data_IF_359051720680
#
_entry.id   IF_359051720680
#
_cell.length_a   1.000
_cell.length_b   1.000
_cell.length_c   1.000
_cell.angle_alpha   90.00
_cell.angle_beta   90.00
_cell.angle_gamma   90.00
#
_symmetry.space_group_name_H-M   'P 1'
#
loop_
_entity.id
_entity.type
_entity.pdbx_description
1 polymer ?
#
# COMPACT_ATOMS: atom_id res chain seq x y z
N UNK A 1 -40.75 -51.93 -6.56
CA UNK A 1 -39.20 -51.72 -7.00
C UNK A 1 -38.97 -49.68 -6.85
N UNK A 2 -38.70 -49.51 -5.07
CA UNK A 2 -38.84 -48.10 -4.23
C UNK A 2 -37.26 -47.80 -4.44
N UNK A 3 -36.45 -47.32 -5.40
CA UNK A 3 -35.76 -46.42 -6.01
C UNK A 3 -35.49 -45.13 -6.37
N UNK A 4 -35.20 -43.80 -5.75
CA UNK A 4 -34.97 -42.20 -6.25
C UNK A 4 -35.06 -41.37 -4.95
N UNK A 5 -35.54 -41.66 -3.70
CA UNK A 5 -35.35 -40.19 -2.56
C UNK A 5 -34.47 -40.28 -1.85
N UNK A 6 -33.61 -40.90 -2.22
CA UNK A 6 -32.42 -41.09 -0.77
C UNK A 6 -31.33 -40.33 -2.10
N UNK A 7 -31.19 -40.41 -3.98
CA UNK A 7 -29.82 -40.20 -4.73
C UNK A 7 -29.93 -38.72 -4.59
N UNK A 8 -31.53 -38.01 -5.06
CA UNK A 8 -31.96 -36.67 -4.82
C UNK A 8 -31.63 -35.72 -3.71
N UNK A 9 -31.83 -36.13 -2.90
CA UNK A 9 -31.29 -35.46 -1.43
C UNK A 9 -29.81 -35.33 -1.45
N UNK A 10 -28.77 -36.52 -1.24
CA UNK A 10 -27.53 -36.10 -1.54
C UNK A 10 -27.00 -35.72 -2.72
N UNK A 11 -27.76 -35.46 -4.10
CA UNK A 11 -27.38 -34.49 -4.88
C UNK A 11 -27.70 -33.06 -4.14
N UNK A 12 -28.67 -32.99 -4.22
CA UNK A 12 -28.63 -31.09 -3.47
C UNK A 12 -27.67 -30.76 -2.58
N UNK A 13 -27.58 -31.41 -1.62
CA UNK A 13 -26.33 -31.71 -0.73
C UNK A 13 -24.78 -30.86 -1.54
N UNK A 14 -24.61 -32.17 -2.18
CA UNK A 14 -22.83 -31.20 -3.27
C UNK A 14 -23.38 -30.20 -3.90
N UNK A 15 -24.25 -30.27 -4.54
CA UNK A 15 -24.71 -28.64 -4.93
C UNK A 15 -24.84 -27.50 -4.73
N UNK A 16 -25.29 -27.82 -2.98
CA UNK A 16 -25.29 -26.95 -2.19
C UNK A 16 -23.74 -26.37 -1.73
N UNK A 17 -23.48 -27.32 -1.26
CA UNK A 17 -21.60 -27.39 -0.81
C UNK A 17 -20.88 -26.81 -1.79
N UNK A 18 -20.97 -27.12 -3.09
CA UNK A 18 -19.82 -25.91 -4.22
C UNK A 18 -20.68 -24.76 -4.06
N UNK A 19 -21.41 -24.56 -4.21
CA UNK A 19 -22.66 -22.90 -3.98
C UNK A 19 -21.64 -22.83 -2.97
N UNK A 20 -21.83 -23.27 -1.60
CA UNK A 20 -20.96 -22.35 -0.57
C UNK A 20 -19.68 -22.46 -0.85
N UNK A 21 -18.80 -23.35 -1.06
CA UNK A 21 -17.43 -22.67 -1.36
C UNK A 21 -16.82 -21.90 -2.57
N UNK A 22 -17.85 -21.94 -3.49
CA UNK A 22 -17.47 -20.40 -4.50
C UNK A 22 -17.57 -19.01 -3.87
N UNK A 23 -18.70 -18.80 -3.00
CA UNK A 23 -18.99 -18.05 -2.57
C UNK A 23 -17.54 -17.31 -1.40
N UNK A 24 -16.75 -18.22 -0.61
CA UNK A 24 -15.98 -17.64 0.21
C UNK A 24 -14.55 -17.45 -0.20
N UNK A 25 -14.66 -16.83 -1.84
CA UNK A 25 -13.27 -17.12 -2.32
C UNK A 25 -13.40 -15.52 -2.91
N UNK A 26 -14.69 -15.11 -2.68
CA UNK A 26 -14.17 -14.19 -2.73
C UNK A 26 -13.17 -13.24 -2.08
N UNK A 27 -13.30 -13.06 -1.12
CA UNK A 27 -13.39 -12.24 0.97
C UNK A 27 -11.56 -12.51 0.50
N UNK A 28 -10.82 -13.53 -0.39
CA UNK A 28 -9.88 -13.74 0.48
C UNK A 28 -8.92 -13.35 -0.85
N UNK A 29 -9.66 -12.99 -2.19
CA UNK A 29 -8.85 -12.20 -2.62
C UNK A 29 -8.57 -10.85 -2.56
N UNK A 30 -9.62 -10.05 -2.11
CA UNK A 30 -9.39 -8.51 -1.72
C UNK A 30 -8.69 -8.50 -0.90
N UNK A 31 -8.41 -9.15 0.15
CA UNK A 31 -7.16 -9.22 1.78
C UNK A 31 -5.90 -9.12 1.12
N UNK A 32 -6.09 -10.16 -0.17
CA UNK A 32 -4.14 -10.10 -1.19
C UNK A 32 -3.92 -9.06 -1.33
N UNK A 33 -5.08 -7.93 -1.96
CA UNK A 33 -4.02 -6.37 -2.33
C UNK A 33 -4.07 -5.68 -1.44
N UNK A 34 -4.57 -5.66 0.27
CA UNK A 34 -4.56 -4.53 0.56
C UNK A 34 -2.85 -4.54 0.79
N UNK A 35 -2.63 -3.50 0.66
CA UNK A 35 -1.03 -3.15 0.92
C UNK A 35 -0.95 -1.83 2.00
N UNK A 36 -0.02 -1.80 2.94
CA UNK A 36 0.72 -0.95 3.49
C UNK A 36 1.60 -0.48 3.22
N UNK A 37 2.53 1.28 2.95
CA UNK A 37 3.25 1.44 3.13
C UNK A 37 3.25 2.70 4.13
N UNK A 38 4.65 2.41 4.79
CA UNK A 38 4.49 3.29 6.35
C UNK A 38 5.93 3.45 6.70
N UNK A 39 6.23 4.91 7.47
CA UNK A 39 7.27 5.09 8.17
C UNK A 39 7.25 6.29 8.30
N UNK A 40 8.86 6.93 8.52
CA UNK A 40 8.88 8.05 9.01
C UNK A 40 9.84 9.14 8.54
N UNK A 41 9.15 10.79 8.55
CA UNK A 41 10.05 11.42 8.04
C UNK A 41 11.02 12.11 9.17
N UNK A 42 12.00 12.66 9.00
CA UNK A 42 13.04 12.60 9.85
C UNK A 42 14.14 13.74 9.11
N UNK A 43 14.65 14.81 10.10
CA UNK A 43 15.51 15.86 9.56
C UNK A 43 17.30 15.34 10.10
N UNK A 44 18.10 16.20 9.45
CA UNK A 44 20.01 15.65 9.86
C UNK A 44 19.89 15.39 11.00
N UNK A 45 19.34 16.31 11.82
CA UNK A 45 19.65 16.33 13.82
C UNK A 45 18.61 15.10 14.28
N UNK A 46 18.14 13.93 13.16
CA UNK A 46 17.07 12.98 13.24
C UNK A 46 16.28 13.40 14.38
N UNK A 47 15.60 14.49 14.08
CA UNK A 47 14.17 15.16 14.65
C UNK A 47 13.14 14.38 14.05
N UNK A 48 11.87 14.35 14.11
CA UNK A 48 10.87 14.07 13.33
C UNK A 48 10.19 15.59 12.84
N UNK A 49 10.05 15.18 11.22
CA UNK A 49 9.50 16.63 10.65
C UNK A 49 8.14 16.12 10.38
N UNK A 50 6.94 16.90 11.07
CA UNK A 50 5.51 16.49 11.18
C UNK A 50 4.92 17.56 10.04
N UNK A 51 3.98 17.39 9.59
CA UNK A 51 2.94 18.51 8.27
C UNK A 51 3.85 17.77 6.70
N UNK A 52 4.57 17.19 6.83
CA UNK A 52 5.13 17.12 5.31
C UNK A 52 4.24 16.61 4.55
N UNK A 53 3.68 16.41 3.28
CA UNK A 53 2.61 15.67 2.32
C UNK A 53 3.57 14.75 1.60
N UNK A 54 2.78 13.59 2.06
CA UNK A 54 3.36 12.05 1.11
C UNK A 54 2.35 11.67 0.67
N UNK A 55 2.93 11.28 -0.66
CA UNK A 55 1.94 10.76 -1.82
C UNK A 55 1.99 8.91 -1.75
N UNK A 56 1.39 7.89 -1.99
CA UNK A 56 1.09 7.04 -2.39
C UNK A 56 1.03 6.95 -4.23
N UNK A 57 1.40 6.73 -5.28
CA UNK A 57 0.71 6.27 -6.23
C UNK A 57 1.36 5.14 -7.48
N UNK A 58 0.82 4.82 -8.31
CA UNK A 58 0.73 4.02 -9.39
C UNK A 58 2.13 3.46 -9.59
N UNK A 59 2.84 2.30 -9.37
CA UNK A 59 3.90 1.77 -10.66
C UNK A 59 3.83 1.04 -10.95
N UNK A 60 4.74 0.99 -11.83
CA UNK A 60 4.17 -0.38 -13.07
C UNK A 60 4.54 -0.10 -14.52
N UNK A 61 4.59 -0.93 -15.36
CA UNK A 61 4.55 -0.91 -17.10
C UNK A 61 3.19 -0.27 -17.89
N UNK A 62 2.39 0.04 -17.61
CA UNK A 62 0.99 0.63 -17.75
C UNK A 62 0.38 1.30 -17.71
N UNK A 63 0.46 1.70 -16.11
CA UNK A 63 -0.24 2.69 -15.24
C UNK A 63 0.95 3.28 -14.11
N UNK A 64 2.17 4.12 -14.57
CA UNK A 64 2.84 5.04 -13.52
C UNK A 64 2.37 5.62 -13.23
N UNK A 65 2.83 6.36 -12.03
CA UNK A 65 2.54 8.46 -11.67
C UNK A 65 0.92 8.77 -10.97
N UNK A 66 -0.20 7.81 -11.19
CA UNK A 66 -1.53 7.88 -10.84
C UNK A 66 -1.67 7.98 -8.82
N UNK A 67 -1.62 8.89 -8.80
CA UNK A 67 -1.91 9.46 -6.97
C UNK A 67 -2.91 8.50 -6.97
N UNK A 68 -3.00 7.63 -5.65
CA UNK A 68 -3.81 6.95 -5.08
C UNK A 68 -3.76 7.58 -3.83
N UNK A 69 -3.60 7.58 -3.56
CA UNK A 69 -4.03 8.43 -1.57
C UNK A 69 -2.56 9.56 -1.57
N UNK A 70 -2.54 10.32 -0.52
CA UNK A 70 -1.90 11.67 -0.09
C UNK A 70 -2.01 11.38 1.92
N UNK A 71 -1.11 11.66 2.45
CA UNK A 71 -1.37 11.71 3.75
C UNK A 71 -0.16 12.74 4.11
N UNK A 72 -0.16 13.67 5.00
CA UNK A 72 0.74 14.32 5.82
C UNK A 72 1.57 13.96 7.07
N UNK A 73 2.19 13.98 7.40
CA UNK A 73 3.77 13.07 9.00
C UNK A 73 2.87 13.63 9.93
N UNK A 74 2.82 12.80 11.02
CA UNK A 74 2.35 13.68 12.11
C UNK A 74 3.44 14.03 12.85
N UNK A 75 3.29 14.45 14.52
CA UNK A 75 3.91 15.30 15.04
C UNK A 75 5.49 14.27 15.59
N UNK A 76 5.29 12.89 15.42
CA UNK A 76 6.26 12.33 15.57
C UNK A 76 6.92 12.10 14.20
N UNK A 77 6.73 12.57 12.99
CA UNK A 77 7.24 12.31 11.60
C UNK A 77 6.67 10.78 11.00
N UNK A 78 5.49 10.54 11.88
CA UNK A 78 5.05 8.93 11.08
C UNK A 78 4.16 9.15 9.75
N UNK A 79 4.14 8.44 8.96
CA UNK A 79 2.83 8.60 7.97
C UNK A 79 2.59 6.81 7.78
N UNK A 80 1.56 6.64 7.37
CA UNK A 80 1.15 5.16 6.60
C UNK A 80 -0.16 5.48 5.55
N UNK A 81 -0.26 4.15 4.96
CA UNK A 81 -1.11 4.55 3.66
C UNK A 81 -1.41 2.57 4.29
N UNK A 82 -2.60 2.49 4.07
CA UNK A 82 -3.05 0.97 3.95
C UNK A 82 -4.59 0.94 3.40
N UNK A 83 -4.65 0.67 2.02
CA UNK A 83 -5.17 0.89 0.45
C UNK A 83 -5.53 -0.66 0.14
N UNK A 84 -6.92 -1.00 0.23
CA UNK A 84 -6.99 -2.29 -1.30
C UNK A 84 -6.47 -1.49 -2.92
N UNK A 85 -5.50 -2.13 -3.05
CA UNK A 85 -4.77 -1.71 -4.77
C UNK A 85 -5.58 -2.04 -6.09
N UNK A 86 -6.13 -1.07 -6.16
CA UNK A 86 -7.42 -1.66 -7.56
C UNK A 86 -6.07 -2.77 -8.60
N UNK A 87 -7.44 -3.18 -9.15
CA UNK A 87 -6.76 -3.97 -10.09
C UNK A 87 -6.12 -3.44 -11.21
N UNK A 88 -5.26 -3.97 -12.31
CA UNK A 88 -4.37 -3.50 -12.85
C UNK A 88 -3.19 -2.60 -12.52
N UNK A 89 -2.82 -2.51 -11.42
CA UNK A 89 -1.52 -1.90 -10.82
C UNK A 89 -0.73 -3.05 -10.77
N UNK A 90 0.69 -3.19 -10.86
CA UNK A 90 1.33 -4.28 -10.64
C UNK A 90 2.55 -3.80 -9.49
N UNK A 91 2.71 -2.84 -8.92
CA UNK A 91 2.80 -1.82 -7.62
C UNK A 91 2.69 -0.75 -7.40
N UNK A 92 2.91 0.00 -6.35
CA UNK A 92 2.76 1.05 -6.06
C UNK A 92 4.37 1.96 -5.49
N UNK A 93 4.34 3.06 -5.55
CA UNK A 93 5.57 4.12 -5.02
C UNK A 93 5.04 4.79 -4.12
N UNK A 94 6.13 5.45 -3.18
CA UNK A 94 5.76 6.26 -2.43
C UNK A 94 6.66 7.77 -2.46
N UNK A 95 6.25 8.56 -2.17
CA UNK A 95 7.22 10.01 -1.98
C UNK A 95 6.96 11.27 -1.97
N UNK A 96 7.61 12.13 -1.55
CA UNK A 96 7.49 13.11 -1.15
C UNK A 96 7.37 14.34 -2.41
N UNK A 97 5.98 14.79 -2.56
CA UNK A 97 6.28 15.77 -3.84
C UNK A 97 7.25 17.27 -3.90
N UNK A 98 7.45 17.44 -4.30
CA UNK A 98 8.66 18.97 -4.18
C UNK A 98 7.67 20.00 -4.01
N UNK A 99 6.91 20.24 -5.42
CA UNK A 99 6.16 21.28 -5.97
C UNK A 99 4.80 21.44 -5.08
N UNK A 100 4.49 20.63 -4.52
CA UNK A 100 3.33 20.61 -3.10
C UNK A 100 3.27 20.89 -1.99
N UNK A 101 4.75 21.00 -1.53
CA UNK A 101 5.10 20.80 -0.17
C UNK A 101 5.93 22.15 0.37
N UNK A 102 5.09 23.20 0.48
CA UNK A 102 6.03 24.59 1.07
C UNK A 102 6.86 24.32 2.09
N UNK A 103 6.91 23.48 2.83
CA UNK A 103 7.71 23.30 3.86
C UNK A 103 8.75 22.98 3.93
N UNK A 104 8.75 21.95 2.88
CA UNK A 104 9.80 20.85 2.14
C UNK A 104 10.91 21.74 1.43
N UNK A 105 9.83 22.68 0.57
CA UNK A 105 10.99 23.85 -0.46
C UNK A 105 11.30 24.93 0.30
N UNK A 106 10.58 25.34 1.72
CA UNK A 106 11.63 26.39 2.31
C UNK A 106 12.27 25.90 2.86
N UNK A 107 12.63 24.77 3.81
CA UNK A 107 13.40 24.28 4.75
C UNK A 107 14.64 23.51 4.68
N UNK A 108 14.49 22.97 3.02
CA UNK A 108 15.33 21.46 2.72
C UNK A 108 15.45 21.75 1.33
N UNK A 109 16.76 20.91 1.58
CA UNK A 109 17.14 20.93 0.12
C UNK A 109 17.45 19.78 -0.63
N UNK A 110 17.02 18.52 0.00
CA UNK A 110 16.15 17.35 -1.21
C UNK A 110 16.34 16.58 0.74
N UNK A 111 16.17 15.14 -0.01
CA UNK A 111 15.85 13.95 0.26
C UNK A 111 16.84 12.45 0.30
N UNK A 112 17.23 11.80 1.45
CA UNK A 112 17.62 10.40 1.56
C UNK A 112 16.13 9.65 1.36
N UNK A 113 16.83 8.22 0.95
CA UNK A 113 15.45 7.54 1.46
C UNK A 113 16.47 6.29 2.04
N UNK A 114 15.53 5.49 3.05
CA UNK A 114 16.41 4.24 3.79
C UNK A 114 14.96 3.02 3.55
N UNK A 115 14.73 1.99 3.00
CA UNK A 115 13.93 1.05 3.21
C UNK A 115 14.54 0.29 3.99
N UNK A 116 13.46 -0.64 5.27
CA UNK A 116 13.89 -1.36 6.40
C UNK A 116 15.22 -0.92 7.03
N UNK A 117 15.61 0.55 6.79
CA UNK A 117 16.52 0.89 7.59
C UNK A 117 18.04 0.86 6.94
N UNK A 118 18.10 0.55 5.36
CA UNK A 118 18.60 0.89 4.55
C UNK A 118 19.10 1.70 3.73
N UNK A 119 19.68 2.24 3.45
CA UNK A 119 19.66 3.74 1.99
C UNK A 119 19.21 3.01 0.99
N UNK A 120 18.44 3.59 -0.08
CA UNK A 120 18.21 3.28 -1.47
C UNK A 120 18.37 4.31 -2.24
N UNK A 121 18.89 4.10 -3.80
CA UNK A 121 18.87 4.91 -4.64
C UNK A 121 17.72 4.61 -5.78
N UNK A 122 17.43 3.37 -5.61
CA UNK A 122 15.86 2.47 -6.27
C UNK A 122 14.70 2.86 -5.07
N UNK A 123 14.36 3.89 -5.40
CA UNK A 123 13.03 4.41 -4.34
C UNK A 123 11.47 4.36 -5.19
N UNK A 124 10.67 4.01 -4.52
CA UNK A 124 10.55 3.64 -3.60
C UNK A 124 9.14 2.60 -3.83
N UNK A 125 9.45 1.57 -4.30
CA UNK A 125 8.52 0.29 -4.90
C UNK A 125 8.02 -0.45 -3.90
N UNK A 126 7.24 -0.09 -3.28
CA UNK A 126 6.43 -1.47 -2.98
C UNK A 126 5.34 -2.37 -3.55
N UNK A 127 5.22 -3.73 -3.67
CA UNK A 127 4.70 -5.23 -3.92
C UNK A 127 2.89 -5.14 -3.37
N UNK A 128 2.27 -5.45 -4.26
CA UNK A 128 1.24 -5.43 -3.93
C UNK A 128 0.62 -6.50 -2.87
N UNK A 129 -0.37 -6.10 -1.86
CA UNK A 129 -0.14 -6.85 -0.48
C UNK A 129 0.85 -7.08 0.23
N UNK A 130 1.86 -6.30 0.05
CA UNK A 130 2.91 -6.40 1.14
C UNK A 130 2.99 -4.96 2.48
N UNK A 131 3.35 -5.05 2.99
CA UNK A 131 3.84 -4.40 4.35
C UNK A 131 5.47 -3.60 4.18
N UNK A 132 5.60 -2.78 3.69
CA UNK A 132 6.72 -1.80 3.09
C UNK A 132 6.69 -0.93 4.19
N UNK A 133 8.40 -0.61 4.57
CA UNK A 133 8.85 0.65 5.60
C UNK A 133 9.77 1.31 4.66
N UNK A 134 9.25 2.84 4.73
CA UNK A 134 10.41 3.13 4.23
C UNK A 134 10.41 5.06 5.18
N UNK A 135 11.86 5.01 4.75
CA UNK A 135 11.89 6.45 6.22
C UNK A 135 12.78 7.07 5.33
N UNK A 136 12.14 8.79 5.34
CA UNK A 136 12.35 10.10 4.23
C UNK A 136 13.52 10.70 5.40
N UNK A 137 14.70 11.02 5.17
CA UNK A 137 15.73 11.94 5.44
C UNK A 137 15.81 13.10 4.97
N UNK A 138 15.26 14.11 5.12
CA UNK A 138 15.40 15.30 4.89
C UNK A 138 16.60 16.14 5.55
N UNK A 139 17.37 16.93 4.08
CA UNK A 139 18.64 17.47 3.95
C UNK A 139 18.46 18.97 4.18
N UNK A 140 18.70 19.55 5.40
CA UNK A 140 18.50 21.32 5.49
C UNK A 140 19.24 21.57 4.95
N UNK A 141 18.60 22.86 4.58
CA UNK A 141 19.14 24.16 3.89
C UNK A 141 20.43 24.54 4.40
#
# INVERSE_FOLDING_TARGET
MKLKQTQGLSLIFYILLIILSTFSTSCEIRLRRVTTVYGRVIDEAKQPVDSILIFLGSSGFSKAGITLAETFSDQDGNYSFTLDVPKGYGAVTVGIPYDQNPKFTENYSGMKVFENSQQTNSCCSAAIGSKTHYDFLLINK
#
